data_IF_154576013621
#
_entry.id   IF_154576013621
#
_cell.length_a   1.000
_cell.length_b   1.000
_cell.length_c   1.000
_cell.angle_alpha   90.00
_cell.angle_beta   90.00
_cell.angle_gamma   90.00
#
_symmetry.space_group_name_H-M   'P 1'
#
loop_
_entity.id
_entity.type
_entity.pdbx_description
1 polymer ?
#
# COMPACT_ATOMS: atom_id res chain seq x y z
N UNK A 1 11.70 11.17 -5.34
CA UNK A 1 10.59 11.33 -5.04
C UNK A 1 10.42 10.05 -5.17
N UNK A 2 9.50 9.05 -4.59
CA UNK A 2 9.30 7.35 -4.89
C UNK A 2 8.58 7.09 -6.00
N UNK A 3 8.42 6.12 -7.25
CA UNK A 3 7.60 6.11 -7.98
C UNK A 3 8.20 4.11 -8.25
N UNK A 4 7.38 3.50 -8.55
CA UNK A 4 7.41 2.35 -8.89
C UNK A 4 6.79 0.98 -7.51
N UNK A 5 7.01 -0.17 -7.84
CA UNK A 5 6.81 -1.52 -6.57
C UNK A 5 7.64 -1.10 -5.80
N UNK A 6 6.99 -1.51 -4.49
CA UNK A 6 8.03 -2.05 -3.16
C UNK A 6 7.27 -2.35 -2.31
N UNK A 7 7.57 -2.73 -0.87
CA UNK A 7 7.20 -3.22 0.47
C UNK A 7 7.86 -2.03 1.46
N UNK A 8 6.20 -1.39 2.08
CA UNK A 8 6.50 -0.33 3.05
C UNK A 8 6.00 -1.26 4.29
N UNK A 9 6.63 -1.12 5.45
CA UNK A 9 6.23 -1.77 6.85
C UNK A 9 6.45 -0.50 7.55
N UNK A 10 4.67 -0.43 8.31
CA UNK A 10 4.40 0.98 9.17
C UNK A 10 4.84 0.50 10.72
N UNK A 11 4.90 1.24 11.54
CA UNK A 11 5.03 1.31 12.65
C UNK A 11 4.48 0.28 13.61
N UNK A 12 2.98 0.46 13.09
CA UNK A 12 2.22 -0.31 13.95
C UNK A 12 1.76 -1.85 13.52
N UNK A 13 2.58 -2.58 12.37
CA UNK A 13 2.79 -3.84 12.29
C UNK A 13 2.02 -4.07 10.62
N UNK A 14 1.98 -2.84 10.25
CA UNK A 14 0.88 -3.37 8.98
C UNK A 14 1.94 -3.19 7.54
N UNK A 15 1.61 -3.79 6.75
CA UNK A 15 2.60 -3.78 5.64
C UNK A 15 1.82 -3.33 4.20
N UNK A 16 2.71 -2.64 3.75
CA UNK A 16 1.82 -2.44 1.68
C UNK A 16 3.06 -2.38 0.76
N UNK A 17 2.66 -3.57 -0.29
CA UNK A 17 3.36 -4.04 -1.12
C UNK A 17 2.35 -3.85 -2.57
N UNK A 18 3.11 -2.58 -2.92
CA UNK A 18 2.66 -2.68 -4.44
C UNK A 18 3.59 -1.39 -5.02
N UNK A 19 2.62 -0.89 -6.29
CA UNK A 19 2.86 0.67 -6.38
C UNK A 19 3.04 1.66 -5.95
N UNK A 20 3.88 2.66 -5.97
CA UNK A 20 4.17 4.05 -5.08
C UNK A 20 4.33 5.50 -6.60
N UNK A 21 4.05 6.19 -5.70
CA UNK A 21 3.70 7.29 -6.92
C UNK A 21 4.29 8.43 -6.16
N UNK A 22 5.31 8.94 -5.75
CA UNK A 22 4.85 10.47 -4.95
C UNK A 22 4.98 10.29 -4.11
N UNK A 23 5.31 9.22 -3.04
CA UNK A 23 5.68 9.08 -1.81
C UNK A 23 4.15 8.07 -1.17
N UNK A 24 3.02 8.26 -2.10
CA UNK A 24 1.92 7.54 -1.56
C UNK A 24 1.41 5.98 -2.51
N UNK A 25 0.92 5.70 -1.54
CA UNK A 25 0.19 4.30 -2.56
C UNK A 25 -0.81 4.65 -3.65
N UNK A 26 -0.32 4.50 -4.74
CA UNK A 26 -1.00 4.79 -5.93
C UNK A 26 -1.16 3.24 -6.95
N UNK A 27 -1.85 2.81 -7.59
CA UNK A 27 -2.06 1.98 -8.49
C UNK A 27 -2.06 0.25 -7.13
N UNK A 28 -2.23 -0.65 -8.02
CA UNK A 28 -2.04 -1.94 -7.59
C UNK A 28 -1.36 -2.08 -6.58
N UNK A 29 -2.17 -2.60 -5.42
CA UNK A 29 -1.02 -3.28 -4.52
C UNK A 29 -1.91 -3.61 -3.63
N UNK A 30 -1.67 -4.46 -2.54
CA UNK A 30 -1.85 -5.47 -1.27
C UNK A 30 -1.45 -4.78 -0.12
N UNK A 31 -2.37 -4.43 0.88
CA UNK A 31 -2.31 -3.86 2.50
C UNK A 31 -2.81 -5.02 3.10
N UNK A 32 -1.30 -5.33 4.34
CA UNK A 32 -1.81 -5.94 5.46
C UNK A 32 -2.03 -5.26 6.66
N UNK A 33 -2.92 -5.78 7.79
CA UNK A 33 -3.26 -5.40 8.53
C UNK A 33 -2.51 -5.58 9.38
N UNK A 34 -1.93 -4.74 10.81
CA UNK A 34 -0.99 -5.68 11.53
C UNK A 34 -2.13 -6.64 12.63
N UNK A 35 -3.42 -7.20 12.45
CA UNK A 35 -4.27 -8.15 12.46
C UNK A 35 -4.36 -9.48 11.80
N UNK A 36 -3.69 -8.82 10.68
CA UNK A 36 -3.28 -10.17 9.80
C UNK A 36 -4.07 -10.13 8.63
N UNK A 37 -5.08 -8.92 8.57
CA UNK A 37 -5.71 -9.02 7.19
C UNK A 37 -5.13 -8.17 6.17
N UNK A 38 -6.17 -8.72 5.12
CA UNK A 38 -4.95 -8.47 3.43
C UNK A 38 -6.41 -7.62 3.00
N UNK A 39 -6.09 -6.38 1.85
CA UNK A 39 -6.95 -6.79 1.10
C UNK A 39 -6.01 -5.65 0.15
N UNK A 40 -6.05 -5.89 -1.23
CA UNK A 40 -5.89 -6.09 -2.12
C UNK A 40 -6.52 -5.19 -3.48
N UNK A 41 -6.42 -4.35 -4.30
CA UNK A 41 -7.17 -3.58 -5.09
C UNK A 41 -6.43 -2.56 -6.19
N UNK A 42 -6.90 -1.63 -6.22
CA UNK A 42 -6.88 0.06 -6.68
C UNK A 42 -6.80 1.16 -5.80
N UNK A 43 -5.40 1.46 -5.60
CA UNK A 43 -5.08 2.60 -4.36
C UNK A 43 -4.62 3.93 -5.09
N UNK A 44 -5.55 4.93 -4.56
CA UNK A 44 -5.71 6.27 -5.21
C UNK A 44 -4.99 7.00 -4.02
N UNK A 45 -3.40 7.61 -4.16
CA UNK A 45 -3.65 8.63 -2.81
C UNK A 45 -3.38 8.06 -1.30
N UNK A 46 -2.99 6.91 -1.55
CA UNK A 46 -3.30 6.13 -0.06
C UNK A 46 -4.02 5.44 0.39
N UNK A 47 -5.56 5.71 -0.66
CA UNK A 47 -6.25 5.31 -0.23
C UNK A 47 -7.35 3.94 -1.04
N UNK A 48 -7.85 2.92 -0.62
CA UNK A 48 -8.38 1.95 -1.90
C UNK A 48 -9.63 2.67 -2.34
N UNK A 49 -9.34 2.26 -3.47
CA UNK A 49 -10.45 2.54 -4.35
C UNK A 49 -11.41 1.50 -4.66
N UNK A 50 -12.78 1.31 -3.96
CA UNK A 50 -13.61 -0.05 -4.13
C UNK A 50 -14.80 0.22 -5.13
#
# INVERSE_FOLDING_TARGET
MWSGQGVLTFPDGSTYEGEWKNGFMNGEGTFTWSDGKQKSGIWENGKLQE
#
